data_IF_917424053376
#
_entry.id   IF_917424053376
#
_cell.length_a   1.000
_cell.length_b   1.000
_cell.length_c   1.000
_cell.angle_alpha   90.00
_cell.angle_beta   90.00
_cell.angle_gamma   90.00
#
_symmetry.space_group_name_H-M   'P 1'
#
loop_
_entity.id
_entity.type
_entity.pdbx_description
1 polymer ?
#
# COMPACT_ATOMS: atom_id res chain seq x y z
N UNK A 1 21.73 -0.21 3.15
CA UNK A 1 21.58 -0.89 2.18
C UNK A 1 20.46 -2.48 2.09
N UNK A 2 19.19 -2.35 1.99
CA UNK A 2 18.59 -3.20 1.86
C UNK A 2 19.26 -4.10 0.50
N UNK A 3 19.62 -5.21 0.63
CA UNK A 3 19.94 -5.91 -0.49
C UNK A 3 18.84 -6.19 -1.39
N UNK A 4 19.34 -5.98 -2.26
CA UNK A 4 18.60 -5.84 -3.83
C UNK A 4 17.35 -7.54 -3.69
N UNK A 5 16.04 -7.22 -3.58
CA UNK A 5 15.50 -8.45 -3.84
C UNK A 5 15.91 -9.37 -4.64
N UNK A 6 15.84 -10.38 -4.21
CA UNK A 6 16.83 -11.60 -5.00
C UNK A 6 15.56 -12.11 -5.72
N UNK A 7 14.76 -12.73 -6.57
CA UNK A 7 13.74 -13.28 -6.81
C UNK A 7 13.84 -14.81 -6.38
N UNK A 8 13.69 -15.43 -5.21
CA UNK A 8 14.29 -16.69 -5.22
C UNK A 8 13.71 -18.12 -6.37
N UNK A 9 12.63 -17.60 -7.16
CA UNK A 9 12.11 -18.12 -8.23
C UNK A 9 13.04 -18.56 -9.53
N UNK A 10 14.18 -16.95 -9.65
CA UNK A 10 15.07 -17.19 -10.69
C UNK A 10 16.34 -18.55 -10.59
N UNK A 11 16.35 -19.10 -9.14
CA UNK A 11 17.80 -19.66 -8.67
C UNK A 11 17.50 -21.09 -8.10
N UNK A 12 18.31 -22.47 -8.77
CA UNK A 12 18.63 -23.41 -7.87
C UNK A 12 18.23 -23.07 -6.30
N UNK A 13 17.96 -23.58 -5.09
CA UNK A 13 16.48 -24.85 -5.92
C UNK A 13 15.43 -24.43 -5.23
N UNK A 14 14.79 -23.46 -5.31
CA UNK A 14 13.45 -22.68 -5.34
C UNK A 14 12.93 -22.49 -6.64
N UNK A 15 13.71 -22.50 -7.90
CA UNK A 15 12.98 -22.25 -9.10
C UNK A 15 11.37 -23.33 -9.32
N UNK A 16 12.16 -24.51 -9.08
CA UNK A 16 11.06 -25.72 -8.78
C UNK A 16 10.43 -25.96 -8.50
N UNK A 17 10.23 -24.78 -7.40
CA UNK A 17 8.90 -25.26 -5.99
C UNK A 17 7.38 -24.72 -7.09
N UNK A 18 6.24 -25.39 -6.26
CA UNK A 18 5.00 -24.90 -6.68
C UNK A 18 4.92 -23.34 -6.62
N UNK A 19 5.03 -22.89 -5.34
CA UNK A 19 4.57 -21.23 -4.95
C UNK A 19 5.72 -20.32 -6.69
N UNK A 20 6.63 -21.18 -7.45
CA UNK A 20 7.57 -20.44 -8.42
C UNK A 20 6.40 -20.65 -9.45
N UNK A 21 5.68 -21.67 -9.74
CA UNK A 21 5.32 -21.69 -10.94
C UNK A 21 4.00 -20.82 -11.70
N UNK A 22 4.36 -19.70 -12.29
CA UNK A 22 3.12 -18.68 -12.78
C UNK A 22 1.87 -19.64 -13.17
N UNK A 23 1.69 -20.48 -13.89
CA UNK A 23 0.72 -20.84 -13.97
C UNK A 23 -0.42 -22.04 -13.07
N UNK A 24 0.23 -21.81 -11.85
CA UNK A 24 -0.71 -21.73 -10.78
C UNK A 24 -1.51 -20.46 -10.82
N UNK A 25 -2.83 -20.74 -9.92
CA UNK A 25 -3.28 -19.22 -9.59
C UNK A 25 -2.01 -19.27 -8.06
N UNK A 26 -2.85 -17.97 -7.92
CA UNK A 26 -2.39 -17.89 -6.51
C UNK A 26 -2.25 -17.89 -5.38
N UNK A 27 -3.69 -17.99 -4.90
CA UNK A 27 -4.20 -18.83 -4.16
C UNK A 27 -3.41 -20.63 -3.79
N UNK A 28 -3.05 -21.29 -4.68
CA UNK A 28 -2.58 -22.57 -4.65
C UNK A 28 -0.49 -22.26 -4.56
N UNK A 29 -0.44 -21.06 -4.84
CA UNK A 29 0.67 -21.01 -4.48
C UNK A 29 1.18 -20.37 -2.96
N UNK A 30 0.39 -19.44 -3.00
CA UNK A 30 0.17 -19.08 -1.52
C UNK A 30 0.43 -20.45 -0.23
N UNK A 31 -0.94 -21.22 -0.37
CA UNK A 31 -0.96 -22.32 0.34
C UNK A 31 0.37 -23.62 0.16
N UNK A 32 0.91 -23.78 -1.10
CA UNK A 32 2.34 -24.09 -0.64
C UNK A 32 3.38 -23.71 -0.14
N UNK A 33 3.51 -22.31 -0.17
CA UNK A 33 4.12 -21.83 0.63
C UNK A 33 3.99 -21.60 1.84
N UNK A 34 2.80 -21.47 2.77
CA UNK A 34 2.31 -21.63 3.93
C UNK A 34 2.81 -22.96 4.40
N UNK A 35 2.26 -23.95 3.87
CA UNK A 35 2.59 -24.97 4.13
C UNK A 35 3.75 -25.42 4.59
N UNK A 36 4.80 -25.20 4.26
CA UNK A 36 6.00 -25.27 4.91
C UNK A 36 6.76 -24.51 5.95
N UNK A 37 6.24 -23.31 5.88
CA UNK A 37 6.63 -22.21 7.12
C UNK A 37 6.18 -23.04 8.56
N UNK A 38 7.08 -22.87 9.54
CA UNK A 38 6.71 -23.12 10.89
C UNK A 38 6.13 -22.51 11.21
N UNK A 39 5.21 -22.79 12.32
CA UNK A 39 4.57 -21.63 13.08
C UNK A 39 5.23 -20.43 14.14
N UNK A 40 6.50 -20.16 14.16
CA UNK A 40 6.94 -19.36 14.12
C UNK A 40 7.16 -18.46 13.59
N UNK A 41 7.65 -19.21 12.24
CA UNK A 41 8.21 -18.47 11.31
C UNK A 41 6.66 -17.82 10.45
N UNK A 42 5.10 -18.31 10.75
CA UNK A 42 4.31 -17.66 10.64
C UNK A 42 4.20 -16.77 11.43
N UNK A 43 4.27 -16.87 12.55
CA UNK A 43 4.12 -15.70 13.36
C UNK A 43 4.69 -14.09 13.12
N UNK A 44 6.19 -14.52 12.92
CA UNK A 44 6.74 -13.29 12.59
C UNK A 44 6.89 -12.63 11.44
N UNK A 45 6.16 -12.99 9.80
CA UNK A 45 5.04 -12.61 8.92
C UNK A 45 4.45 -11.78 9.16
N UNK A 46 3.27 -11.98 10.27
CA UNK A 46 2.37 -11.35 10.47
C UNK A 46 2.70 -9.35 10.87
N UNK A 47 4.22 -9.25 11.26
CA UNK A 47 4.29 -8.07 11.88
C UNK A 47 4.31 -7.15 10.48
N UNK A 48 5.00 -5.69 10.85
CA UNK A 48 5.75 -4.48 9.42
C UNK A 48 6.93 -5.40 8.86
N UNK A 49 7.70 -5.89 9.75
CA UNK A 49 9.14 -6.16 9.49
C UNK A 49 9.16 -7.61 9.32
N UNK A 50 8.48 -8.33 8.67
CA UNK A 50 8.29 -9.63 7.78
C UNK A 50 10.40 -10.04 7.60
N UNK A 51 10.72 -11.04 8.63
CA UNK A 51 12.24 -11.17 8.28
C UNK A 51 12.07 -12.47 7.47
N UNK A 52 13.52 -12.33 6.82
CA UNK A 52 13.81 -13.55 5.95
C UNK A 52 13.65 -14.78 6.19
N UNK A 53 13.01 -15.93 5.33
CA UNK A 53 12.70 -17.68 5.69
C UNK A 53 13.78 -17.73 4.63
N UNK A 54 15.14 -18.06 5.02
CA UNK A 54 15.83 -19.21 4.44
C UNK A 54 15.77 -20.54 3.45
N UNK A 55 15.04 -21.05 4.57
CA UNK A 55 14.30 -22.49 4.25
C UNK A 55 13.55 -21.99 2.53
N UNK A 56 13.24 -21.02 2.28
CA UNK A 56 11.94 -20.59 1.10
C UNK A 56 12.98 -19.67 0.39
N UNK A 57 13.91 -19.48 0.63
CA UNK A 57 14.33 -18.48 -0.07
C UNK A 57 13.77 -16.91 -0.08
N UNK A 58 12.71 -16.81 1.11
CA UNK A 58 12.22 -15.57 0.83
C UNK A 58 13.02 -14.58 1.73
N UNK A 59 13.23 -13.30 1.01
CA UNK A 59 14.08 -12.06 1.57
C UNK A 59 12.92 -11.01 2.78
N UNK A 60 13.79 -10.79 3.66
CA UNK A 60 12.99 -9.52 4.53
C UNK A 60 12.11 -8.90 4.01
N UNK A 61 11.24 -8.80 3.89
CA UNK A 61 10.51 -7.48 3.63
C UNK A 61 9.84 -6.33 4.61
N UNK A 62 9.82 -4.67 4.51
CA UNK A 62 9.63 -4.23 5.21
C UNK A 62 7.49 -3.90 4.48
N UNK A 63 6.99 -3.98 5.48
CA UNK A 63 5.49 -3.49 4.83
C UNK A 63 4.93 -2.17 4.65
N UNK A 64 5.55 -1.49 5.27
CA UNK A 64 5.50 -0.16 5.50
C UNK A 64 6.52 0.88 4.55
N UNK A 65 5.43 1.31 3.89
CA UNK A 65 6.63 2.69 2.70
C UNK A 65 5.12 3.68 2.84
N UNK A 66 5.58 4.91 2.29
CA UNK A 66 4.35 5.69 2.48
C UNK A 66 4.67 7.19 1.22
N UNK A 67 3.14 7.33 0.45
CA UNK A 67 3.68 7.54 -1.03
C UNK A 67 2.58 8.67 -1.11
N UNK A 68 2.33 9.02 0.01
CA UNK A 68 0.83 10.12 -0.30
C UNK A 68 0.60 11.55 -0.85
N UNK A 69 1.40 11.82 -1.36
CA UNK A 69 2.29 12.75 -2.32
C UNK A 69 3.58 12.84 -2.69
N UNK A 70 4.27 11.36 -2.93
CA UNK A 70 5.86 11.40 -3.37
C UNK A 70 6.13 10.21 -2.84
N UNK A 71 7.06 9.68 -2.99
CA UNK A 71 7.66 8.20 -2.09
C UNK A 71 8.65 9.04 -1.13
N UNK A 72 8.09 8.57 -0.04
CA UNK A 72 8.93 8.94 1.32
C UNK A 72 10.06 8.00 1.38
N UNK A 73 10.90 8.28 1.15
CA UNK A 73 12.70 8.24 1.18
C UNK A 73 12.66 7.98 2.64
N UNK A 74 11.97 6.60 3.11
CA UNK A 74 13.20 6.68 4.77
C UNK A 74 14.27 5.67 4.63
N UNK A 75 14.25 5.34 3.45
CA UNK A 75 15.57 4.37 4.00
C UNK A 75 17.20 4.61 3.42
N UNK A 76 17.57 5.69 4.18
CA UNK A 76 19.31 5.89 3.55
C UNK A 76 20.09 4.63 2.90
N UNK A 77 20.77 5.34 1.85
CA UNK A 77 22.02 4.52 1.85
C UNK A 77 22.86 4.60 2.13
N UNK A 78 24.05 2.91 2.02
CA UNK A 78 25.00 3.11 3.11
C UNK A 78 25.85 4.06 3.09
N UNK A 79 26.07 5.35 2.26
CA UNK A 79 26.67 6.58 2.27
C UNK A 79 25.85 7.77 3.15
N UNK A 80 24.68 7.01 3.59
CA UNK A 80 23.37 8.25 4.40
C UNK A 80 22.72 9.24 3.26
N UNK A 81 23.14 9.42 2.05
CA UNK A 81 22.11 9.84 0.99
C UNK A 81 20.61 9.16 0.85
N UNK A 82 19.85 9.57 0.77
CA UNK A 82 18.72 9.56 0.45
C UNK A 82 18.21 10.10 -0.89
N UNK A 83 18.44 8.89 -1.93
CA UNK A 83 17.54 9.36 -3.48
C UNK A 83 16.51 10.68 -2.81
N UNK A 84 16.80 11.32 -3.84
CA UNK A 84 15.44 12.33 -4.01
C UNK A 84 14.57 11.93 -4.94
N UNK A 85 12.30 12.48 -4.41
CA UNK A 85 11.87 11.46 -4.68
C UNK A 85 11.03 13.16 -5.10
N UNK A 86 10.09 12.84 -6.43
CA UNK A 86 9.33 14.07 -7.13
C UNK A 86 7.99 14.42 -5.35
N UNK A 87 8.06 15.64 -5.43
CA UNK A 87 7.10 15.63 -4.17
C UNK A 87 5.94 16.76 -5.14
N UNK A 88 4.57 16.09 -5.03
CA UNK A 88 3.84 16.56 -5.36
C UNK A 88 2.77 17.49 -4.60
N UNK A 89 1.82 17.84 -5.12
CA UNK A 89 0.80 18.77 -4.31
C UNK A 89 -0.22 17.69 -3.37
N UNK A 90 -0.58 18.53 -2.39
CA UNK A 90 -1.02 17.70 -0.80
C UNK A 90 -2.35 16.72 -1.97
N UNK A 91 -3.25 15.60 -1.68
CA UNK A 91 -4.07 15.53 -2.17
C UNK A 91 -5.11 16.19 -2.26
N UNK A 92 -5.60 16.86 -0.96
CA UNK A 92 -6.41 17.84 -1.29
C UNK A 92 -6.23 18.74 -2.06
N UNK A 93 -5.45 19.56 -2.59
CA UNK A 93 -5.03 20.46 -3.44
C UNK A 93 -5.33 19.67 -4.72
N UNK A 94 -4.84 18.62 -4.77
CA UNK A 94 -5.12 17.55 -6.07
C UNK A 94 -6.27 17.17 -6.73
N UNK A 95 -7.09 16.68 -5.45
CA UNK A 95 -8.60 16.44 -6.00
C UNK A 95 -8.80 17.83 -5.65
N UNK A 96 -8.95 18.92 -5.33
CA UNK A 96 -10.04 19.85 -5.89
C UNK A 96 -9.39 20.63 -7.58
N UNK A 97 -8.57 19.92 -8.05
CA UNK A 97 -8.33 19.80 -9.56
C UNK A 97 -9.80 19.49 -10.07
N UNK A 98 -10.56 18.80 -9.53
CA UNK A 98 -11.61 17.48 -10.38
C UNK A 98 -11.25 16.79 -11.71
N UNK A 99 -9.71 16.57 -11.53
CA UNK A 99 -9.05 16.06 -12.24
C UNK A 99 -8.45 14.87 -12.55
N UNK A 100 -9.44 13.72 -13.04
CA UNK A 100 -9.07 12.49 -12.93
C UNK A 100 -7.81 11.70 -13.72
N UNK A 101 -7.70 12.83 -15.15
CA UNK A 101 -6.42 12.47 -15.60
C UNK A 101 -5.45 13.01 -14.50
N UNK A 102 -5.49 13.90 -13.91
CA UNK A 102 -4.04 14.40 -13.40
C UNK A 102 -4.17 13.46 -12.32
N UNK A 103 -5.15 12.95 -11.59
CA UNK A 103 -5.31 12.02 -10.12
C UNK A 103 -4.12 10.53 -10.62
N UNK A 104 -4.69 10.35 -11.65
CA UNK A 104 -3.95 8.81 -12.40
C UNK A 104 -2.23 8.96 -12.78
N UNK A 105 -2.09 10.60 -13.79
CA UNK A 105 -1.08 10.83 -13.73
C UNK A 105 0.03 10.64 -13.03
N UNK A 106 -0.47 11.06 -11.69
CA UNK A 106 0.73 11.74 -10.40
C UNK A 106 0.51 10.11 -9.70
N UNK A 107 -0.17 9.10 -9.61
CA UNK A 107 -0.15 7.87 -9.06
C UNK A 107 0.72 6.84 -9.68
N UNK A 108 0.60 7.07 -11.23
CA UNK A 108 1.64 6.34 -12.58
C UNK A 108 3.32 6.94 -12.15
N UNK A 109 3.29 8.71 -11.89
CA UNK A 109 4.96 9.43 -11.50
C UNK A 109 5.40 8.43 -10.11
N UNK A 110 4.79 8.95 -9.35
CA UNK A 110 4.85 7.87 -8.07
C UNK A 110 4.88 6.61 -7.75
N UNK A 111 4.36 5.35 -9.05
CA UNK A 111 4.93 4.41 -9.18
C UNK A 111 6.13 4.01 -9.92
N UNK A 112 6.82 4.69 -10.63
CA UNK A 112 7.37 4.68 -11.20
C UNK A 112 8.74 4.96 -10.58
N UNK A 113 8.84 5.87 -9.87
CA UNK A 113 10.13 6.33 -8.87
C UNK A 113 9.77 5.34 -7.88
N UNK A 114 8.58 4.79 -7.06
CA UNK A 114 8.87 3.63 -6.04
C UNK A 114 9.10 2.37 -6.70
N UNK A 115 9.05 1.85 -7.70
CA UNK A 115 9.54 0.58 -8.73
C UNK A 115 11.01 0.92 -8.64
N UNK A 116 11.72 2.37 -9.10
CA UNK A 116 12.57 2.40 -9.59
C UNK A 116 13.55 2.38 -8.22
N UNK A 117 13.27 2.88 -6.77
CA UNK A 117 13.80 2.74 -5.58
C UNK A 117 13.64 1.43 -5.26
N UNK A 118 12.91 0.45 -5.56
CA UNK A 118 12.95 -0.67 -5.22
C UNK A 118 13.85 -1.63 -5.70
N UNK A 119 14.11 -0.98 -7.35
CA UNK A 119 14.97 -2.04 -7.91
C UNK A 119 16.66 -2.06 -8.07
N UNK A 120 16.36 -0.60 -7.16
CA UNK A 120 18.07 0.11 -6.63
C UNK A 120 18.33 -0.67 -5.56
N UNK A 121 17.35 -1.32 -4.74
CA UNK A 121 17.39 -1.88 -3.35
C UNK A 121 17.19 -0.51 -2.11
N UNK A 122 16.38 0.50 -2.42
CA UNK A 122 16.03 1.80 -1.36
C UNK A 122 14.92 1.57 -1.09
N UNK A 123 14.13 0.54 -0.83
CA UNK A 123 12.71 -0.12 -0.02
C UNK A 123 12.17 -0.94 -1.01
N UNK A 124 11.03 -1.04 -0.64
CA UNK A 124 10.07 -2.68 -1.10
C UNK A 124 8.88 -1.97 -1.91
N UNK A 125 7.58 -2.85 -2.31
CA UNK A 125 6.73 -2.45 -3.12
C UNK A 125 5.32 -2.37 -2.24
N UNK A 126 5.76 -1.93 -0.96
CA UNK A 126 3.76 -1.39 -0.95
C UNK A 126 3.93 -0.13 -0.28
N UNK A 127 2.67 0.64 -0.38
CA UNK A 127 3.28 1.82 0.08
C UNK A 127 1.48 2.14 0.53
N UNK A 128 1.58 3.22 1.55
CA UNK A 128 0.27 3.13 2.40
C UNK A 128 0.04 4.68 1.93
N UNK A 129 -0.82 4.56 0.73
CA UNK A 129 -1.62 5.92 0.08
C UNK A 129 -2.92 4.75 -0.97
N UNK A 130 -3.70 5.68 -1.45
CA UNK A 130 -4.23 6.81 -0.71
C UNK A 130 -4.75 6.85 0.37
N UNK A 131 -5.00 8.16 0.59
CA UNK A 131 -5.72 8.70 2.35
C UNK A 131 -7.16 8.56 1.75
N UNK A 132 -8.21 7.53 2.14
CA UNK A 132 -9.52 7.32 1.69
C UNK A 132 -10.60 7.62 3.03
N UNK A 133 -9.70 8.60 4.14
CA UNK A 133 -10.89 9.26 4.70
C UNK A 133 -11.06 10.10 4.52
N UNK A 134 -12.25 11.18 5.10
CA UNK A 134 -13.04 12.05 4.88
C UNK A 134 -12.78 13.34 5.76
N UNK A 135 -12.55 14.70 5.36
CA UNK A 135 -11.90 15.44 5.69
C UNK A 135 -13.19 15.79 6.79
N UNK A 136 -13.86 15.18 8.03
CA UNK A 136 -15.17 15.47 8.33
C UNK A 136 -15.00 16.43 9.74
N UNK A 137 -13.75 16.52 10.18
CA UNK A 137 -13.72 17.69 11.27
C UNK A 137 -12.46 18.17 10.89
N UNK A 138 -12.50 19.86 11.23
CA UNK A 138 -11.78 20.88 10.82
C UNK A 138 -10.44 20.73 11.61
N UNK A 139 -10.87 20.34 13.15
CA UNK A 139 -9.22 20.11 13.34
C UNK A 139 -8.64 19.03 13.54
N UNK A 140 -8.53 17.77 12.58
CA UNK A 140 -7.98 16.70 12.38
C UNK A 140 -6.75 17.64 11.30
N UNK A 141 -5.53 17.43 12.34
CA UNK A 141 -4.51 17.81 11.73
C UNK A 141 -3.93 16.97 10.75
N UNK A 142 -4.49 15.80 10.11
CA UNK A 142 -4.38 14.97 8.62
C UNK A 142 -5.11 15.51 7.61
N UNK A 143 -6.29 16.42 7.37
CA UNK A 143 -7.11 16.95 6.60
C UNK A 143 -6.80 16.94 4.93
N UNK A 144 -5.67 17.65 5.10
CA UNK A 144 -4.45 17.72 4.06
C UNK A 144 -4.05 16.57 2.91
N UNK A 145 -4.36 15.61 3.65
CA UNK A 145 -3.59 13.97 3.41
C UNK A 145 -5.07 13.60 2.22
N UNK A 146 -6.23 14.00 3.12
CA UNK A 146 -7.45 13.58 1.64
C UNK A 146 -7.99 13.96 1.13
N UNK A 147 -8.94 13.43 -0.01
CA UNK A 147 -8.75 14.30 -1.23
C UNK A 147 -10.33 15.30 -0.88
N UNK A 148 -10.82 15.45 0.61
CA UNK A 148 -11.48 16.14 0.98
C UNK A 148 -13.00 15.80 1.51
N UNK A 149 -13.96 16.79 2.08
CA UNK A 149 -15.38 16.22 2.43
C UNK A 149 -16.30 15.44 1.87
N UNK A 150 -16.25 15.25 0.56
CA UNK A 150 -17.03 14.85 -0.29
C UNK A 150 -16.96 12.97 -0.53
N UNK A 151 -17.76 12.33 0.16
CA UNK A 151 -17.06 10.71 -0.37
C UNK A 151 -17.39 10.26 -1.45
N UNK A 152 -17.56 11.09 -2.45
CA UNK A 152 -18.17 10.49 -4.21
C UNK A 152 -16.63 11.12 -4.23
N UNK A 153 -16.05 12.31 -4.56
CA UNK A 153 -14.92 12.37 -5.01
C UNK A 153 -13.92 12.01 -4.40
N UNK A 154 -14.04 11.49 -2.94
CA UNK A 154 -12.62 10.44 -2.66
C UNK A 154 -12.56 9.57 -3.04
N UNK A 155 -14.09 9.03 -3.09
CA UNK A 155 -14.10 7.58 -4.01
C UNK A 155 -13.42 7.62 -5.26
N UNK A 156 -13.84 9.11 -6.41
CA UNK A 156 -13.14 8.32 -7.77
C UNK A 156 -11.65 9.14 -7.39
N UNK A 157 -11.10 10.10 -6.80
CA UNK A 157 -9.52 10.60 -6.35
C UNK A 157 -8.94 8.96 -6.41
N UNK A 158 -9.49 8.32 -4.99
CA UNK A 158 -8.47 7.19 -4.80
C UNK A 158 -8.73 5.87 -6.14
N UNK A 159 -10.20 5.54 -6.56
CA UNK A 159 -9.69 4.84 -7.89
C UNK A 159 -8.77 5.59 -9.33
N UNK A 160 -8.83 6.53 -9.21
CA UNK A 160 -8.19 7.10 -9.99
C UNK A 160 -6.25 7.27 -9.82
N UNK A 161 -6.37 7.30 -8.67
CA UNK A 161 -4.74 7.40 -7.88
C UNK A 161 -4.55 5.86 -8.37
N UNK A 162 -5.25 4.56 -7.45
CA UNK A 162 -4.83 3.49 -7.67
C UNK A 162 -4.33 2.76 -9.27
N UNK A 163 -5.21 2.97 -9.69
CA UNK A 163 -5.31 2.35 -11.32
C UNK A 163 -3.67 3.30 -11.25
N UNK A 164 -3.24 4.46 -11.35
CA UNK A 164 -2.17 5.12 -11.80
C UNK A 164 -1.14 4.58 -11.11
N UNK A 165 -0.86 4.46 -10.04
CA UNK A 165 -0.28 3.60 -8.89
C UNK A 165 0.09 2.22 -8.75
N UNK A 166 -0.63 1.33 -9.31
CA UNK A 166 -0.20 -0.46 -9.23
C UNK A 166 -0.55 -0.37 -11.03
N UNK A 167 -0.80 -0.45 -12.08
CA UNK A 167 -0.90 -0.12 -13.55
C UNK A 167 0.24 0.59 -14.15
N UNK A 168 1.32 0.19 -14.27
CA UNK A 168 2.41 0.82 -15.32
C UNK A 168 2.51 0.47 -16.34
N UNK A 169 1.54 -0.68 -16.86
CA UNK A 169 1.65 -1.94 -17.81
C UNK A 169 0.49 -2.43 -18.55
N UNK A 170 0.06 -2.83 -19.74
CA UNK A 170 -0.86 -3.67 -19.95
C UNK A 170 -1.04 -4.85 -19.56
N UNK A 171 -0.22 -5.00 -18.54
CA UNK A 171 0.03 -6.59 -18.25
C UNK A 171 -0.05 -6.69 -17.02
N UNK A 172 -1.72 -6.91 -16.58
CA UNK A 172 -2.37 -6.92 -15.20
C UNK A 172 -2.32 -8.18 -14.42
N UNK A 173 -1.20 -8.98 -14.73
CA UNK A 173 -0.67 -10.11 -13.64
C UNK A 173 0.84 -9.13 -12.87
N UNK A 174 1.10 -8.31 -13.25
CA UNK A 174 2.04 -7.66 -12.56
C UNK A 174 1.71 -5.93 -12.49
N UNK A 175 1.74 -5.56 -10.67
CA UNK A 175 1.73 -4.65 -10.24
C UNK A 175 3.06 -3.74 -10.46
N UNK A 176 3.08 -1.92 -10.75
CA UNK A 176 4.13 -1.50 -10.36
C UNK A 176 4.45 -1.01 -8.90
N UNK A 177 3.64 -1.03 -8.07
CA UNK A 177 4.00 -1.14 -6.94
C UNK A 177 2.39 -1.37 -6.17
N UNK A 178 2.49 -1.86 -4.93
CA UNK A 178 1.13 -2.07 -4.54
C UNK A 178 0.50 -0.95 -3.40
N UNK A 179 -0.70 -0.32 -3.55
CA UNK A 179 -1.12 0.23 -3.09
C UNK A 179 -2.03 -0.03 -1.93
N UNK A 180 -1.93 0.42 -0.52
CA UNK A 180 -2.57 0.13 0.35
C UNK A 180 -3.14 1.28 1.17
N UNK A 181 -4.48 1.17 0.71
CA UNK A 181 -5.17 2.54 1.23
C UNK A 181 -5.65 2.88 2.73
N UNK A 182 -5.36 3.82 3.11
CA UNK A 182 -5.89 3.99 4.56
C UNK A 182 -6.13 5.51 5.34
N UNK A 183 -6.98 5.43 6.25
CA UNK A 183 -6.40 4.31 7.78
C UNK A 183 -7.81 3.64 7.67
N UNK A 184 -7.65 2.23 8.21
CA UNK A 184 -8.82 1.81 8.47
C UNK A 184 -8.65 1.86 10.19
N UNK A 185 -9.33 2.51 10.94
CA UNK A 185 -11.11 2.83 10.24
C UNK A 185 -11.31 4.10 11.28
N UNK A 186 -11.79 4.89 10.86
CA UNK A 186 -12.25 6.25 11.79
C UNK A 186 -11.44 7.26 12.18
N UNK A 187 -10.06 6.59 11.68
CA UNK A 187 -8.92 7.80 11.71
C UNK A 187 -9.27 9.01 12.24
N UNK A 188 -10.15 9.58 11.15
CA UNK A 188 -10.14 11.05 10.97
C UNK A 188 -10.82 11.65 12.02
N UNK A 189 -11.32 11.22 12.98
CA UNK A 189 -11.66 11.37 14.59
C UNK A 189 -10.87 11.18 15.87
N UNK A 190 -9.56 11.57 15.37
CA UNK A 190 -8.73 11.56 15.92
C UNK A 190 -8.32 12.48 17.05
N UNK A 191 -8.91 13.21 16.83
CA UNK A 191 -8.78 14.01 18.43
C UNK A 191 -9.23 13.19 20.21
N UNK A 192 -10.20 12.01 19.59
CA UNK A 192 -10.57 11.46 20.78
C UNK A 192 -10.21 10.16 20.72
N UNK A 193 -9.90 9.37 19.34
CA UNK A 193 -9.35 8.24 19.07
C UNK A 193 -8.24 7.59 20.10
N UNK A 194 -7.63 8.25 20.80
CA UNK A 194 -6.16 8.13 21.56
C UNK A 194 -6.77 7.33 22.55
N UNK A 195 -7.95 7.47 22.87
CA UNK A 195 -8.15 6.66 24.08
C UNK A 195 -9.52 5.72 24.24
N UNK A 196 -9.51 5.15 22.72
CA UNK A 196 -11.07 4.66 22.03
C UNK A 196 -10.21 3.46 21.22
N UNK A 197 -9.17 3.69 20.91
CA UNK A 197 -8.52 2.50 20.21
C UNK A 197 -7.54 1.10 21.24
N UNK A 198 -8.71 1.27 22.34
CA UNK A 198 -8.51 0.39 23.45
C UNK A 198 -9.74 -0.42 23.66
N UNK A 199 -10.92 0.19 23.10
CA UNK A 199 -12.22 -0.54 23.60
C UNK A 199 -12.92 -1.00 21.70
N UNK A 200 -12.52 -2.44 22.34
CA UNK A 200 -13.19 -3.60 21.38
C UNK A 200 -14.60 -3.14 20.66
N UNK A 201 -14.02 -2.59 18.94
CA UNK A 201 -15.16 -2.29 17.89
C UNK A 201 -15.90 -3.16 17.61
N UNK A 202 -17.09 -3.22 18.55
CA UNK A 202 -18.39 -3.46 18.12
C UNK A 202 -18.94 -3.35 16.83
N UNK A 203 -18.81 -4.43 16.18
CA UNK A 203 -18.42 -4.25 14.18
C UNK A 203 -19.84 -3.88 13.70
N UNK A 204 -21.35 -4.33 14.73
CA UNK A 204 -22.28 -4.22 13.60
C UNK A 204 -23.58 -3.34 13.71
N UNK A 205 -23.71 -2.44 14.57
CA UNK A 205 -24.61 -1.63 14.68
C UNK A 205 -24.26 0.00 14.59
N UNK A 206 -22.68 0.67 14.93
CA UNK A 206 -22.73 2.02 15.04
C UNK A 206 -21.90 2.37 14.25
N UNK A 207 -21.57 1.89 12.91
CA UNK A 207 -21.38 2.62 12.20
C UNK A 207 -22.62 3.63 11.39
N UNK A 208 -21.67 5.05 11.18
CA UNK A 208 -22.26 6.12 10.37
C UNK A 208 -22.60 5.97 8.88
N UNK A 209 -23.47 6.51 8.16
CA UNK A 209 -23.61 6.23 6.89
C UNK A 209 -22.36 6.51 5.87
N UNK A 210 -21.78 8.18 6.36
CA UNK A 210 -20.35 8.28 6.22
C UNK A 210 -19.02 6.99 6.14
N UNK A 211 -18.96 6.23 7.47
CA UNK A 211 -17.97 5.31 7.42
C UNK A 211 -18.30 3.91 6.58
N UNK A 212 -19.72 4.09 6.36
CA UNK A 212 -20.13 2.96 5.24
C UNK A 212 -19.49 3.26 4.04
N UNK A 213 -19.39 4.53 3.36
CA UNK A 213 -18.90 4.74 2.36
C UNK A 213 -17.64 5.00 2.34
N UNK A 214 -16.76 5.27 3.29
CA UNK A 214 -15.64 4.92 3.42
C UNK A 214 -15.01 3.85 3.05
N UNK A 215 -16.04 2.43 3.36
CA UNK A 215 -15.48 1.18 3.42
C UNK A 215 -15.64 0.75 2.19
N UNK A 216 -17.24 1.53 1.23
CA UNK A 216 -17.29 0.87 0.33
C UNK A 216 -16.19 1.80 -1.11
N UNK A 217 -15.72 2.90 -0.69
CA UNK A 217 -14.81 3.41 -1.94
C UNK A 217 -13.62 2.78 -1.62
N UNK A 218 -12.58 1.69 -0.42
CA UNK A 218 -11.92 0.76 -0.17
C UNK A 218 -12.01 -0.54 -0.34
N UNK A 219 -13.35 -1.23 -0.56
CA UNK A 219 -14.11 -1.89 -1.49
C UNK A 219 -13.48 -1.73 -3.08
N UNK A 220 -14.21 -1.20 -3.96
CA UNK A 220 -14.03 -0.24 -5.22
C UNK A 220 -12.24 -0.15 -5.75
N UNK A 221 -11.89 0.63 -4.78
CA UNK A 221 -10.06 0.66 -5.03
C UNK A 221 -9.50 -1.26 -4.91
N UNK A 222 -10.01 -2.41 -4.18
CA UNK A 222 -9.80 -3.49 -3.97
C UNK A 222 -10.12 -4.14 -4.99
N UNK A 223 -11.44 -4.11 -5.24
CA UNK A 223 -11.68 -5.07 -6.51
C UNK A 223 -11.31 -4.64 -7.79
N UNK A 224 -10.33 -3.33 -7.85
CA UNK A 224 -10.32 -2.89 -8.92
C UNK A 224 -8.55 -3.37 -8.98
N UNK A 225 -8.20 -3.82 -8.08
CA UNK A 225 -6.47 -4.25 -7.91
C UNK A 225 -6.53 -5.48 -8.06
N UNK A 226 -7.57 -6.23 -8.26
CA UNK A 226 -7.66 -7.74 -8.50
C UNK A 226 -8.13 -7.92 -9.92
#
# INVERSE_FOLDING_TARGET
MVAPLVNPCLTPPFNAQPWCNFELDVDARVADMISRMTIEEKILQLDTDAPSISSLGLNQYNWWSESTHGVATSHANATGSTPAATNFALPITTAASFNRTLWHETGAAIAREARAFMNAGHGYSTFWAPVVNLAREPRWGRNLESAGEDPYLSSEYSVAFVHGFERLTEEPRYLAASACCKHYVANSRELRAQRACVIGLHWTTSMSPLERIELSARRRTARMAS
#
